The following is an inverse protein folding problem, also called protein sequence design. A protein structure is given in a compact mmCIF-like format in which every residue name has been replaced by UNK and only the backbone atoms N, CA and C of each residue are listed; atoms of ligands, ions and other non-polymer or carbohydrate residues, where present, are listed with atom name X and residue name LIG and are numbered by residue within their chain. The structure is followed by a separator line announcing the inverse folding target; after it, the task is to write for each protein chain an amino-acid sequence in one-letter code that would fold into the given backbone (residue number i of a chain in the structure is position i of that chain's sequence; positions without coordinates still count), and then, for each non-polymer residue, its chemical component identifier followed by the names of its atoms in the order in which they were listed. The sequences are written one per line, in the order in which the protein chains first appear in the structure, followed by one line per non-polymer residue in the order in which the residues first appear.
data_IF_952979239563
#
_entry.id   IF_952979239563
#
_cell.length_a   1.000
_cell.length_b   1.000
_cell.length_c   1.000
_cell.angle_alpha   90.00
_cell.angle_beta   90.00
_cell.angle_gamma   90.00
#
_symmetry.space_group_name_H-M   'P 1'
#
loop_
_entity.id
_entity.type
_entity.pdbx_description
1 polymer ?
#
# COMPACT_ATOMS: atom_id res chain seq x y z
N UNK A 1 6.12 -56.53 -47.29
CA UNK A 1 6.17 -57.08 -45.93
C UNK A 1 6.45 -55.17 -45.65
N UNK A 2 6.25 -54.70 -44.38
CA UNK A 2 6.47 -53.34 -43.96
C UNK A 2 7.58 -53.15 -43.44
N UNK A 3 8.15 -51.70 -43.59
CA UNK A 3 8.66 -50.80 -43.04
C UNK A 3 8.59 -49.33 -42.83
N UNK A 4 7.22 -48.71 -42.23
CA UNK A 4 7.59 -47.50 -41.80
C UNK A 4 8.36 -47.32 -40.98
N UNK A 5 9.43 -46.21 -41.15
CA UNK A 5 10.11 -46.04 -39.99
C UNK A 5 9.55 -44.81 -39.64
N UNK A 6 8.61 -44.34 -38.29
CA UNK A 6 8.40 -43.30 -37.21
C UNK A 6 9.68 -42.66 -36.58
N UNK A 7 9.93 -41.09 -37.00
CA UNK A 7 10.84 -40.44 -36.89
C UNK A 7 9.99 -39.54 -35.61
N UNK A 8 9.79 -39.50 -34.47
CA UNK A 8 9.30 -39.70 -33.29
C UNK A 8 10.40 -38.36 -32.72
N UNK A 9 9.80 -37.12 -33.34
CA UNK A 9 10.36 -35.79 -32.74
C UNK A 9 9.75 -35.49 -31.53
N UNK A 10 10.26 -35.49 -29.94
CA UNK A 10 10.44 -35.07 -29.09
C UNK A 10 9.95 -33.80 -28.94
N UNK A 11 8.88 -33.44 -28.81
CA UNK A 11 9.19 -31.84 -28.55
C UNK A 11 9.13 -31.38 -26.92
N UNK A 12 10.08 -31.12 -26.51
CA UNK A 12 10.85 -31.17 -24.71
C UNK A 12 9.76 -29.49 -24.85
N UNK A 13 8.88 -29.54 -24.13
CA UNK A 13 7.95 -28.44 -23.68
C UNK A 13 9.09 -27.93 -22.39
N UNK A 14 9.91 -26.81 -22.81
CA UNK A 14 10.07 -26.21 -21.47
C UNK A 14 9.47 -25.38 -20.66
N UNK A 15 8.80 -25.58 -20.11
CA UNK A 15 7.84 -24.60 -19.15
C UNK A 15 8.72 -23.76 -18.49
N UNK A 16 9.17 -22.91 -18.83
CA UNK A 16 9.64 -21.76 -17.81
C UNK A 16 7.92 -21.11 -16.66
N UNK A 17 8.69 -21.52 -15.48
CA UNK A 17 8.29 -21.59 -14.11
C UNK A 17 8.35 -20.16 -14.13
N UNK A 18 7.89 -19.16 -14.64
CA UNK A 18 7.98 -17.70 -13.97
C UNK A 18 7.61 -17.35 -12.39
N UNK A 19 9.00 -17.60 -11.84
CA UNK A 19 8.45 -17.17 -10.01
C UNK A 19 8.86 -15.45 -10.06
N UNK A 20 7.50 -15.52 -10.08
CA UNK A 20 7.03 -13.78 -9.99
C UNK A 20 7.23 -13.97 -8.81
N UNK A 21 7.90 -13.05 -8.39
CA UNK A 21 8.44 -12.46 -6.49
C UNK A 21 7.44 -11.77 -6.50
N UNK A 22 6.33 -12.00 -5.67
CA UNK A 22 5.37 -11.04 -4.42
C UNK A 22 6.37 -9.91 -4.83
N UNK A 23 6.10 -9.05 -4.86
CA UNK A 23 6.88 -7.76 -4.72
C UNK A 23 5.86 -7.01 -3.11
N UNK A 24 6.90 -6.66 -2.27
CA UNK A 24 6.43 -6.20 -0.88
C UNK A 24 6.23 -4.98 -0.74
N UNK A 25 5.11 -4.28 0.23
CA UNK A 25 4.71 -2.64 -0.06
C UNK A 25 6.21 -2.17 0.65
N UNK A 26 7.09 -2.69 1.50
CA UNK A 26 8.01 -2.23 2.40
C UNK A 26 8.54 -1.49 1.30
N UNK A 27 9.09 0.31 1.44
CA UNK A 27 9.34 0.95 1.13
C UNK A 27 8.82 2.56 0.30
N UNK A 28 9.11 3.43 -0.09
CA UNK A 28 9.02 4.61 -0.38
C UNK A 28 7.34 4.66 -1.13
N UNK A 29 6.34 5.61 -0.59
CA UNK A 29 5.32 5.81 -1.19
C UNK A 29 4.61 7.36 -1.08
N UNK A 30 4.86 8.28 -2.03
CA UNK A 30 4.20 9.44 -2.48
C UNK A 30 2.36 9.05 -2.87
N UNK A 31 1.81 9.46 -1.15
CA UNK A 31 0.43 9.74 -0.98
C UNK A 31 0.11 11.15 -1.91
N UNK A 32 -1.16 10.82 -3.13
CA UNK A 32 -1.96 11.28 -3.69
C UNK A 32 -3.31 11.68 -3.31
N UNK A 33 -4.11 12.92 -3.01
CA UNK A 33 -5.01 13.82 -2.73
C UNK A 33 -6.06 13.06 -4.41
N UNK A 34 -7.26 12.17 -3.55
CA UNK A 34 -8.02 11.79 -4.35
C UNK A 34 -9.17 12.52 -4.69
N UNK A 35 -9.55 14.30 -4.35
CA UNK A 35 -10.10 15.24 -4.77
C UNK A 35 -9.37 16.15 -5.72
N UNK A 36 -7.73 16.57 -5.73
CA UNK A 36 -7.15 17.46 -6.29
C UNK A 36 -6.13 16.54 -7.57
N UNK A 37 -5.85 15.04 -7.14
CA UNK A 37 -5.17 14.82 -7.83
C UNK A 37 -3.23 15.02 -7.32
N UNK A 38 -3.40 16.09 -6.53
CA UNK A 38 -1.70 16.47 -6.31
C UNK A 38 -1.35 15.65 -4.90
N UNK A 39 0.36 15.48 -5.12
CA UNK A 39 0.86 14.63 -4.03
C UNK A 39 0.54 15.70 -2.70
N UNK A 40 0.19 14.90 -1.65
CA UNK A 40 0.61 15.22 -0.37
C UNK A 40 1.62 15.15 0.67
N UNK A 41 2.16 14.06 0.28
CA UNK A 41 2.77 13.46 1.65
C UNK A 41 3.51 12.69 0.90
N UNK A 42 5.06 12.38 1.46
CA UNK A 42 6.00 10.82 1.56
C UNK A 42 5.42 9.97 2.74
N UNK A 43 5.23 8.59 2.55
CA UNK A 43 5.27 7.84 3.56
C UNK A 43 5.86 6.55 3.25
N UNK A 44 6.28 6.54 4.28
CA UNK A 44 7.50 5.64 4.27
C UNK A 44 6.86 4.12 5.19
N UNK A 45 7.02 2.81 4.23
CA UNK A 45 6.12 1.34 4.87
C UNK A 45 7.10 0.82 5.25
N UNK A 46 7.39 0.01 6.85
CA UNK A 46 8.36 -1.41 7.04
C UNK A 46 7.19 -1.97 7.51
N UNK A 47 7.96 -3.21 7.58
CA UNK A 47 7.47 -4.71 8.08
C UNK A 47 8.17 -4.42 9.56
N UNK A 48 7.38 -4.98 10.66
CA UNK A 48 7.22 -4.90 11.93
C UNK A 48 7.79 -6.73 12.21
N UNK A 49 8.36 -6.66 12.98
CA UNK A 49 8.72 -8.25 13.74
C UNK A 49 7.72 -9.06 14.05
N UNK A 50 6.72 -8.75 14.01
CA UNK A 50 5.58 -9.39 14.18
C UNK A 50 4.42 -9.50 12.88
N UNK A 51 5.02 -9.57 11.91
CA UNK A 51 4.97 -9.43 10.68
C UNK A 51 3.64 -8.89 9.84
N UNK A 52 3.74 -7.92 10.97
CA UNK A 52 2.70 -6.56 10.06
C UNK A 52 3.40 -5.34 9.65
N UNK A 53 2.69 -4.38 9.40
CA UNK A 53 3.03 -3.31 8.39
C UNK A 53 3.04 -1.79 9.16
N UNK A 54 3.80 -0.89 9.35
CA UNK A 54 3.96 0.23 9.56
C UNK A 54 3.59 1.85 8.92
N UNK A 55 3.17 2.32 8.67
CA UNK A 55 3.31 3.62 7.78
C UNK A 55 3.29 4.66 8.24
N UNK A 56 4.89 5.75 8.41
CA UNK A 56 5.23 6.71 8.72
C UNK A 56 4.91 7.66 7.60
N UNK A 57 4.75 8.82 7.85
CA UNK A 57 5.24 10.25 7.30
C UNK A 57 6.62 10.88 7.08
N UNK A 58 7.24 10.66 6.59
CA UNK A 58 8.84 11.28 6.05
C UNK A 58 8.65 12.57 5.29
N UNK A 59 7.61 13.28 4.63
CA UNK A 59 7.51 14.30 4.17
C UNK A 59 6.43 14.55 3.89
N UNK A 60 5.68 15.95 4.37
CA UNK A 60 4.80 16.65 3.79
C UNK A 60 4.89 17.82 2.49
N UNK A 61 4.57 16.92 1.65
CA UNK A 61 4.42 17.81 0.17
C UNK A 61 3.57 19.19 0.29
N UNK A 62 4.17 20.39 0.08
CA UNK A 62 2.93 21.78 0.14
C UNK A 62 2.16 21.50 -1.16
N UNK A 63 0.92 22.09 -1.16
CA UNK A 63 -0.15 22.19 -1.93
C UNK A 63 -0.25 24.03 -2.49
N UNK A 64 -0.64 24.25 -3.81
CA UNK A 64 -0.47 25.74 -3.99
C UNK A 64 -2.17 26.23 -2.97
N UNK A 65 -2.19 26.95 -2.30
CA UNK A 65 -3.30 27.69 -1.65
C UNK A 65 -3.00 26.62 -0.71
N UNK A 66 -2.52 25.83 -0.42
CA UNK A 66 -2.58 25.12 1.49
C UNK A 66 -1.03 25.00 2.14
N UNK A 67 -1.84 25.68 3.45
CA UNK A 67 -0.29 25.51 4.01
C UNK A 67 -0.65 24.45 4.68
N UNK A 68 0.28 23.80 5.05
CA UNK A 68 0.30 21.92 5.68
C UNK A 68 0.13 22.22 7.25
N UNK A 69 -1.01 21.80 7.83
CA UNK A 69 -0.71 21.84 9.43
C UNK A 69 0.70 20.93 10.02
N UNK A 70 0.99 21.39 10.84
CA UNK A 70 1.88 21.05 11.17
C UNK A 70 1.97 19.67 12.42
N UNK A 71 0.84 19.67 13.07
CA UNK A 71 -0.18 19.18 14.56
C UNK A 71 -1.12 18.51 14.05
N UNK A 72 -1.41 17.13 14.96
CA UNK A 72 -2.33 16.39 14.21
C UNK A 72 -3.62 17.04 14.94
N UNK A 73 -5.05 17.15 14.41
CA UNK A 73 -5.97 17.48 14.55
C UNK A 73 -7.06 16.97 15.59
N UNK A 74 -7.54 16.95 16.67
CA UNK A 74 -8.06 16.25 17.29
C UNK A 74 -7.72 15.17 16.96
N UNK A 75 -6.81 14.89 17.73
CA UNK A 75 -6.13 13.12 17.38
C UNK A 75 -6.58 12.69 18.93
N UNK A 76 -6.59 11.56 19.25
CA UNK A 76 -6.86 10.96 20.12
C UNK A 76 -5.71 10.37 21.23
N UNK A 77 -5.22 10.12 22.23
CA UNK A 77 -3.95 9.12 22.32
C UNK A 77 -3.89 8.06 21.85
N UNK A 78 -3.07 7.59 20.97
CA UNK A 78 -1.32 8.39 21.73
C UNK A 78 -1.01 9.65 20.97
N UNK A 79 -1.73 10.20 19.59
CA UNK A 79 -1.69 10.67 18.71
C UNK A 79 -2.09 12.49 18.69
N UNK A 80 -2.33 12.43 19.84
CA UNK A 80 -3.08 14.17 20.38
C UNK A 80 -1.45 14.85 20.38
N UNK A 81 -1.92 16.43 19.95
CA UNK A 81 -0.79 17.13 19.66
C UNK A 81 0.83 16.91 18.89
N UNK A 82 0.53 15.64 18.05
CA UNK A 82 1.81 15.33 17.92
C UNK A 82 1.84 15.85 16.47
N UNK A 83 3.27 16.08 16.18
CA UNK A 83 3.46 16.47 14.77
C UNK A 83 3.42 15.24 13.41
N UNK A 84 2.72 16.18 12.50
CA UNK A 84 2.24 15.16 11.13
C UNK A 84 3.95 14.55 10.64
N UNK A 85 4.63 15.13 10.63
CA UNK A 85 5.65 14.84 10.01
C UNK A 85 6.46 14.07 11.03
N UNK A 86 6.83 12.18 10.35
CA UNK A 86 6.94 11.75 11.88
C UNK A 86 6.16 10.85 11.96
N UNK A 87 4.60 11.30 11.74
CA UNK A 87 3.44 10.78 12.69
C UNK A 87 3.47 8.71 11.87
N UNK A 88 3.48 7.96 12.50
CA UNK A 88 2.53 7.24 11.74
C UNK A 88 1.78 6.57 12.15
N UNK A 89 0.88 7.33 10.51
CA UNK A 89 -0.56 7.15 10.66
C UNK A 89 -1.33 5.61 10.08
N UNK A 90 -0.55 4.60 9.81
CA UNK A 90 -0.81 3.02 9.42
C UNK A 90 -0.33 2.11 10.52
N UNK A 91 -1.10 1.65 11.11
CA UNK A 91 -0.21 0.36 11.36
C UNK A 91 -1.26 -1.01 11.40
N UNK A 92 -0.68 -2.26 11.23
CA UNK A 92 -1.79 -3.35 11.84
C UNK A 92 -1.95 -4.34 10.30
N UNK A 93 -1.60 -3.96 9.21
CA UNK A 93 -1.78 -4.25 7.69
C UNK A 93 -0.94 -5.82 7.98
N UNK A 94 -1.75 -6.26 7.17
CA UNK A 94 -1.11 -8.19 7.37
C UNK A 94 -1.34 -8.49 5.79
N UNK A 95 0.03 -9.11 5.65
CA UNK A 95 -0.27 -9.51 4.11
C UNK A 95 -1.14 -11.03 4.06
N UNK A 96 -1.87 -11.14 2.91
CA UNK A 96 -3.11 -12.05 2.48
C UNK A 96 -2.32 -13.26 1.51
N UNK A 97 -2.06 -14.63 2.33
CA UNK A 97 -1.05 -15.20 1.41
C UNK A 97 -1.54 -15.41 0.54
N UNK A 98 -0.71 -15.85 -0.91
CA UNK A 98 -1.40 -16.13 -2.32
C UNK A 98 -1.96 -14.54 -3.26
N UNK A 99 -1.82 -13.55 -2.48
CA UNK A 99 -2.64 -12.42 -3.15
C UNK A 99 -1.63 -11.20 -3.18
N UNK A 100 -2.07 -10.17 -3.39
CA UNK A 100 -1.29 -8.92 -3.71
C UNK A 100 -1.93 -7.96 -2.66
N UNK A 101 -3.39 -8.22 -1.85
CA UNK A 101 -4.15 -7.23 -0.89
C UNK A 101 -2.94 -7.70 0.93
N UNK A 102 -3.39 -6.80 1.18
CA UNK A 102 -3.22 -6.16 2.99
C UNK A 102 -3.99 -5.83 3.45
N UNK A 103 -4.65 -6.72 4.69
CA UNK A 103 -5.83 -6.44 5.25
C UNK A 103 -5.64 -6.26 6.97
N UNK A 104 -6.99 -5.69 7.57
CA UNK A 104 -6.58 -5.39 9.21
C UNK A 104 -5.47 -4.13 9.54
N UNK A 105 -5.17 -3.65 8.33
CA UNK A 105 -4.71 -2.32 8.58
C UNK A 105 -5.70 -1.36 9.60
N UNK A 106 -4.77 -0.26 10.54
CA UNK A 106 -5.92 1.09 10.49
C UNK A 106 -4.83 2.25 10.39
N UNK A 107 -5.81 3.40 9.91
CA UNK A 107 -5.22 4.47 9.64
C UNK A 107 -5.63 5.78 10.39
N UNK A 108 -5.27 6.62 10.95
CA UNK A 108 -5.41 7.94 11.14
C UNK A 108 -5.44 8.80 10.24
N UNK A 109 -6.81 9.93 10.02
CA UNK A 109 -6.57 10.94 9.27
C UNK A 109 -5.73 12.16 10.66
N UNK A 110 -4.20 12.62 9.75
CA UNK A 110 -4.24 13.88 10.84
C UNK A 110 -4.75 15.29 10.98
N UNK A 111 -5.90 14.89 9.41
CA UNK A 111 -6.33 16.32 9.72
C UNK A 111 -8.05 16.31 10.40
N UNK A 112 -8.26 15.11 10.51
CA UNK A 112 -9.44 14.70 10.94
C UNK A 112 -9.85 14.60 12.75
N UNK A 113 -8.59 13.49 12.61
CA UNK A 113 -8.26 13.11 13.74
C UNK A 113 -9.18 11.62 13.75
N UNK A 114 -9.98 11.25 12.54
CA UNK A 114 -10.39 10.32 12.84
C UNK A 114 -9.55 8.51 12.43
N UNK A 115 -10.11 7.62 13.12
CA UNK A 115 -9.58 6.35 12.47
C UNK A 115 -10.42 5.83 11.78
N UNK A 116 -10.28 4.87 10.70
CA UNK A 116 -10.60 4.37 9.78
C UNK A 116 -9.50 2.82 9.53
N UNK A 117 -10.54 2.01 9.54
CA UNK A 117 -9.92 0.60 9.13
C UNK A 117 -9.54 0.68 7.74
N UNK A 118 -8.21 -0.17 7.35
CA UNK A 118 -7.49 0.23 6.05
C UNK A 118 -7.13 -1.15 5.87
N UNK A 119 -7.52 -1.71 4.00
CA UNK A 119 -7.01 -2.38 3.49
C UNK A 119 -6.26 -1.61 2.25
N UNK A 120 -5.22 -2.62 2.03
CA UNK A 120 -4.29 -2.10 0.68
C UNK A 120 -4.44 -3.43 -0.35
N UNK A 121 -3.93 -2.88 -1.76
CA UNK A 121 -3.71 -4.05 -2.96
C UNK A 121 -2.62 -3.24 -3.57
N UNK A 122 -1.42 -4.16 -3.78
CA UNK A 122 -0.37 -3.55 -4.62
C UNK A 122 -0.73 -4.28 -6.25
N UNK A 123 -0.74 -3.33 -7.17
CA UNK A 123 -0.66 -3.34 -8.39
C UNK A 123 0.19 -4.64 -8.98
N UNK A 124 0.19 -5.50 -9.88
CA UNK A 124 1.22 -6.15 -10.88
C UNK A 124 2.19 -6.00 -10.64
N UNK A 125 2.75 -4.56 -11.30
CA UNK A 125 3.87 -3.67 -11.07
C UNK A 125 4.66 -3.45 -10.16
N UNK A 126 4.32 -3.51 -8.69
CA UNK A 126 4.70 -2.81 -7.32
C UNK A 126 4.67 -1.75 -7.53
N UNK A 127 4.04 -0.67 -8.71
CA UNK A 127 4.49 0.66 -8.49
C UNK A 127 3.18 1.10 -7.80
N UNK A 128 1.83 1.24 -7.86
CA UNK A 128 1.29 1.15 -7.34
C UNK A 128 -0.18 0.80 -6.14
N UNK A 129 -0.19 1.34 -5.15
CA UNK A 129 -0.94 0.86 -3.73
C UNK A 129 -2.30 1.53 -4.19
N UNK A 130 -2.84 0.95 -3.89
CA UNK A 130 -4.31 1.70 -3.77
C UNK A 130 -4.77 1.45 -2.65
N UNK A 131 -5.41 1.92 -1.21
CA UNK A 131 -6.20 1.91 0.12
C UNK A 131 -7.26 1.82 0.17
N UNK A 132 -7.78 1.24 1.39
CA UNK A 132 -9.55 1.47 1.39
C UNK A 132 -9.64 1.88 2.79
N UNK A 133 -9.80 3.12 2.83
CA UNK A 133 -10.26 3.51 4.08
C UNK A 133 -11.42 3.26 4.86
N UNK A 134 -12.05 3.23 5.62
CA UNK A 134 -13.85 2.79 6.00
C UNK A 134 -14.06 2.97 7.59
N UNK A 135 -15.35 2.60 7.46
CA UNK A 135 -15.68 2.66 9.04
C UNK A 135 -16.95 1.29 8.78
N UNK A 136 -16.81 0.09 9.57
CA UNK A 136 -17.68 -1.22 9.82
C UNK A 136 -17.31 -1.46 8.30
N UNK A 137 -18.13 -0.98 7.50
CA UNK A 137 -18.36 -1.67 6.20
C UNK A 137 -17.84 -0.77 4.76
N UNK A 138 -16.34 -2.28 3.99
CA UNK A 138 -15.68 -1.65 3.46
C UNK A 138 -16.35 -0.64 2.32
N UNK A 139 -17.43 -0.97 1.90
CA UNK A 139 -17.94 -0.33 0.78
C UNK A 139 -18.56 1.00 0.68
N UNK A 140 -18.77 1.41 2.02
CA UNK A 140 -19.01 2.90 2.36
C UNK A 140 -17.38 3.08 2.14
N UNK A 141 -16.73 2.93 2.62
CA UNK A 141 -15.07 3.61 2.36
C UNK A 141 -14.74 4.59 1.44
N UNK A 142 -13.55 5.06 1.48
CA UNK A 142 -12.47 6.09 0.37
C UNK A 142 -11.42 5.28 0.01
N UNK A 143 -11.04 5.74 -1.21
CA UNK A 143 -9.94 5.17 -2.05
C UNK A 143 -8.94 6.51 -1.79
N UNK A 144 -8.00 5.76 -1.44
CA UNK A 144 -6.44 6.74 -1.74
C UNK A 144 -6.00 5.82 -3.19
N UNK A 145 -4.65 6.47 -3.60
CA UNK A 145 -3.58 5.97 -4.58
C UNK A 145 -2.13 6.77 -4.18
N UNK A 146 -1.00 5.56 -3.74
CA UNK A 146 -0.59 5.84 -3.25
C UNK A 146 0.83 5.78 -4.66
N UNK A 147 1.61 6.07 -4.84
CA UNK A 147 2.60 5.27 -6.02
C UNK A 147 3.91 5.20 -5.43
N UNK A 148 4.65 4.25 -5.51
CA UNK A 148 6.11 4.00 -5.23
C UNK A 148 7.08 5.04 -5.92
N UNK A 149 8.04 5.25 -5.22
CA UNK A 149 9.07 6.58 -5.59
C UNK A 149 10.56 6.14 -5.54
N UNK A 150 10.79 5.02 -4.72
CA UNK A 150 12.19 4.55 -5.41
C UNK A 150 12.01 3.67 -6.49
#
# INVERSE_FOLDING_TARGET
MKKIISLGILVGLFSATSISFAQDIVGTWQQIDDKSGSPKAIIEIRKESNNTYTGKITKITPRPGYTPRERCNNCPAPYTNQPILGMEILKGLKYVEGTSNYEKGRVIDPLSGKFYDAKMKLNATGKRLSLRAYLGVSALGRNQTWLRIE
#
